data_IF_096748590052
#
_entry.id   IF_096748590052
#
_cell.length_a   1.000
_cell.length_b   1.000
_cell.length_c   1.000
_cell.angle_alpha   90.00
_cell.angle_beta   90.00
_cell.angle_gamma   90.00
#
_symmetry.space_group_name_H-M   'P 1'
#
loop_
_entity.id
_entity.type
_entity.pdbx_description
1 polymer ?
#
# COMPACT_ATOMS: atom_id res chain seq x y z
N UNK A 1 38.97 46.38 16.12
CA UNK A 1 38.12 46.57 17.48
C UNK A 1 36.81 46.28 16.97
N UNK A 2 35.86 45.40 17.21
CA UNK A 2 34.77 45.18 16.90
C UNK A 2 34.01 44.26 17.91
N UNK A 3 32.89 45.01 18.60
CA UNK A 3 32.02 44.75 19.49
C UNK A 3 31.29 43.64 19.35
N UNK A 4 31.66 42.36 19.81
CA UNK A 4 30.05 41.33 20.01
C UNK A 4 28.74 41.39 20.40
N UNK A 5 27.77 41.95 20.33
CA UNK A 5 26.68 41.97 21.04
C UNK A 5 25.73 40.71 21.09
N UNK A 6 26.27 40.27 22.15
CA UNK A 6 25.31 39.39 22.77
C UNK A 6 23.89 39.04 23.21
N UNK A 7 22.87 38.77 22.54
CA UNK A 7 21.29 38.78 22.72
C UNK A 7 21.05 37.70 23.67
N UNK A 8 20.27 37.78 25.03
CA UNK A 8 20.17 36.35 26.06
C UNK A 8 18.80 36.77 25.30
N UNK A 9 18.32 35.14 24.78
CA UNK A 9 16.71 34.98 24.70
C UNK A 9 16.32 34.62 26.25
N UNK A 10 15.58 35.39 27.33
CA UNK A 10 15.15 34.61 28.15
C UNK A 10 14.09 33.68 27.92
N UNK A 11 13.57 32.89 28.61
CA UNK A 11 12.38 31.93 28.01
C UNK A 11 12.07 31.91 29.39
N UNK A 12 10.40 32.09 29.34
CA UNK A 12 9.89 32.43 30.25
C UNK A 12 8.50 30.98 30.11
N UNK A 13 8.79 29.95 31.44
CA UNK A 13 8.06 29.17 31.25
C UNK A 13 6.66 29.32 32.16
N UNK A 14 5.98 28.94 31.57
CA UNK A 14 4.28 29.40 32.15
C UNK A 14 4.12 27.31 32.80
N UNK A 15 4.07 27.41 33.73
CA UNK A 15 3.64 26.27 34.92
C UNK A 15 1.81 26.25 34.47
N UNK A 16 1.11 25.36 33.98
CA UNK A 16 -0.67 24.93 34.58
C UNK A 16 -0.16 23.91 35.01
N UNK A 17 -1.03 24.68 36.36
CA UNK A 17 -1.41 23.26 37.65
C UNK A 17 -2.79 22.92 37.13
N UNK A 18 -2.88 21.31 37.37
CA UNK A 18 -3.83 20.68 37.40
C UNK A 18 -4.74 20.70 38.13
N UNK A 19 -5.99 20.69 38.21
CA UNK A 19 -6.66 20.92 39.23
C UNK A 19 -7.70 19.93 39.51
N UNK A 20 -7.39 18.99 39.87
CA UNK A 20 -8.20 17.65 40.78
C UNK A 20 -9.66 18.06 40.97
N UNK A 21 -10.45 17.76 40.87
CA UNK A 21 -11.74 17.53 41.47
C UNK A 21 -11.91 16.56 41.79
N UNK A 22 -12.63 16.35 43.54
CA UNK A 22 -12.93 15.47 44.42
C UNK A 22 -14.39 14.50 43.99
N UNK A 23 -14.10 13.16 44.20
CA UNK A 23 -15.87 12.51 44.25
C UNK A 23 -16.26 13.31 45.63
N UNK A 24 -17.43 13.19 46.10
CA UNK A 24 -18.18 13.10 46.79
C UNK A 24 -19.13 11.64 46.71
N UNK A 25 -19.06 10.68 47.83
CA UNK A 25 -19.89 10.05 47.97
C UNK A 25 -21.23 10.46 48.88
N UNK A 26 -22.35 10.20 48.29
CA UNK A 26 -23.42 10.16 49.23
C UNK A 26 -24.38 8.84 49.02
N UNK A 27 -23.99 8.17 50.23
CA UNK A 27 -24.88 6.64 50.32
C UNK A 27 -26.47 7.40 50.92
N UNK A 28 -27.21 7.20 50.52
CA UNK A 28 -28.88 6.90 50.87
C UNK A 28 -29.67 5.39 50.39
N UNK A 29 -30.06 4.32 51.54
CA UNK A 29 -31.07 3.50 50.83
C UNK A 29 -32.07 3.91 50.97
N UNK A 30 -32.89 3.16 50.32
CA UNK A 30 -34.56 2.69 50.84
C UNK A 30 -34.98 1.95 49.54
N UNK A 31 -35.54 0.53 50.12
CA UNK A 31 -36.14 -0.45 49.48
C UNK A 31 -37.56 -0.19 48.49
N UNK A 32 -37.60 -0.62 47.54
CA UNK A 32 -39.26 -1.36 47.27
C UNK A 32 -39.11 -1.97 45.92
N UNK A 33 -39.19 -3.60 45.90
CA UNK A 33 -39.78 -4.73 44.95
C UNK A 33 -40.60 -3.83 43.77
N UNK A 34 -39.89 -4.53 42.83
CA UNK A 34 -40.66 -4.89 41.26
C UNK A 34 -40.37 -5.44 40.38
N UNK A 35 -40.50 -6.48 39.76
CA UNK A 35 -39.98 -7.73 39.59
C UNK A 35 -40.61 -7.24 38.02
N UNK A 36 -39.92 -7.61 36.99
CA UNK A 36 -40.30 -7.44 35.64
C UNK A 36 -39.40 -8.07 35.03
N UNK A 37 -39.83 -9.56 34.23
CA UNK A 37 -38.93 -10.13 33.72
C UNK A 37 -39.19 -9.24 32.33
N UNK A 38 -37.96 -9.38 31.43
CA UNK A 38 -37.61 -9.41 30.48
C UNK A 38 -36.00 -9.71 29.84
N UNK A 39 -35.85 -11.07 29.48
CA UNK A 39 -34.53 -11.46 28.76
C UNK A 39 -34.23 -11.10 27.42
N UNK A 40 -33.80 -9.57 27.11
CA UNK A 40 -33.34 -9.01 25.82
C UNK A 40 -31.62 -9.03 26.29
N UNK A 41 -32.03 -10.23 25.68
CA UNK A 41 -30.23 -11.21 25.09
C UNK A 41 -29.88 -10.79 23.75
N UNK A 42 -29.02 -9.08 24.28
CA UNK A 42 -28.72 -8.29 22.79
C UNK A 42 -27.35 -9.39 22.50
N UNK A 43 -27.49 -9.91 21.23
CA UNK A 43 -26.86 -11.14 20.26
C UNK A 43 -25.95 -10.13 20.06
N UNK A 44 -24.53 -10.31 20.54
CA UNK A 44 -23.40 -9.55 20.49
C UNK A 44 -23.34 -9.89 18.85
N UNK A 45 -22.48 -8.52 18.22
CA UNK A 45 -22.50 -8.61 16.45
C UNK A 45 -21.46 -9.96 16.35
N UNK A 46 -21.93 -10.81 15.43
CA UNK A 46 -21.62 -11.79 14.89
C UNK A 46 -20.00 -10.82 13.90
N UNK A 47 -19.02 -10.93 15.06
CA UNK A 47 -17.44 -10.61 14.17
C UNK A 47 -17.41 -11.39 12.94
N UNK A 48 -17.69 -11.20 11.74
CA UNK A 48 -17.31 -11.86 10.41
C UNK A 48 -15.75 -11.76 11.04
N UNK A 49 -15.75 -13.71 10.59
CA UNK A 49 -14.26 -13.96 10.52
C UNK A 49 -13.67 -13.52 9.42
N UNK A 50 -12.17 -13.11 9.79
CA UNK A 50 -11.68 -12.62 8.45
C UNK A 50 -10.79 -13.87 7.82
N UNK A 51 -11.00 -14.01 6.22
CA UNK A 51 -10.33 -14.98 5.89
C UNK A 51 -8.94 -15.10 5.89
N UNK A 52 -8.06 -13.79 6.43
CA UNK A 52 -7.02 -14.02 6.33
C UNK A 52 -6.21 -13.32 7.58
N UNK A 53 -5.36 -13.02 8.24
CA UNK A 53 -4.75 -12.56 9.25
C UNK A 53 -4.51 -11.37 9.04
N UNK A 54 -4.48 -10.15 9.64
CA UNK A 54 -3.97 -8.48 9.66
C UNK A 54 -2.42 -8.91 9.31
N UNK A 55 -2.14 -8.79 8.11
CA UNK A 55 -0.55 -8.64 7.95
C UNK A 55 0.45 -7.67 8.08
N UNK A 56 1.13 -7.51 8.89
CA UNK A 56 2.53 -7.29 9.85
C UNK A 56 3.97 -8.06 9.28
N UNK A 57 5.01 -6.71 9.56
CA UNK A 57 6.41 -7.39 9.04
C UNK A 57 6.23 -8.52 9.91
N UNK A 58 5.89 -8.63 10.90
CA UNK A 58 6.14 -10.22 11.78
C UNK A 58 5.45 -11.08 11.20
N UNK A 59 4.86 -11.42 10.82
CA UNK A 59 4.07 -12.25 9.95
C UNK A 59 3.77 -12.25 8.52
N UNK A 60 3.88 -11.36 7.64
CA UNK A 60 3.55 -11.23 6.57
C UNK A 60 4.20 -12.67 5.70
N UNK A 61 5.46 -12.54 5.43
CA UNK A 61 6.96 -13.32 5.08
C UNK A 61 6.00 -14.88 5.62
N UNK A 62 5.78 -15.32 6.41
CA UNK A 62 5.12 -16.50 6.98
C UNK A 62 4.16 -16.75 6.13
N UNK A 63 2.58 -15.99 6.10
CA UNK A 63 1.80 -16.30 5.49
C UNK A 63 2.19 -16.27 3.88
N UNK A 64 3.18 -15.27 3.23
CA UNK A 64 2.94 -15.36 1.76
C UNK A 64 3.44 -16.45 1.41
N UNK A 65 4.93 -17.44 2.51
CA UNK A 65 5.22 -18.49 2.33
C UNK A 65 4.42 -19.73 2.26
N UNK A 66 3.11 -19.77 2.96
CA UNK A 66 2.40 -20.87 2.76
C UNK A 66 1.35 -20.35 1.61
N UNK A 67 0.98 -19.34 1.56
CA UNK A 67 -0.30 -18.63 0.51
C UNK A 67 0.38 -18.99 -0.59
N UNK A 68 1.67 -19.22 -1.12
CA UNK A 68 2.20 -18.91 -2.24
C UNK A 68 2.22 -20.39 -2.75
N UNK A 69 2.23 -21.59 -1.89
CA UNK A 69 2.26 -22.77 -2.33
C UNK A 69 1.10 -23.38 -3.32
N UNK A 70 -0.24 -22.36 -2.69
CA UNK A 70 -2.11 -22.93 -3.05
C UNK A 70 -2.54 -21.93 -4.24
N UNK A 71 -1.42 -20.87 -4.28
CA UNK A 71 -2.05 -19.85 -5.45
C UNK A 71 -0.76 -19.39 -5.84
N UNK A 72 -0.38 -20.51 -7.06
CA UNK A 72 0.35 -19.91 -8.29
C UNK A 72 0.06 -19.49 -9.94
N UNK A 73 -0.90 -18.97 -9.63
CA UNK A 73 -1.21 -17.99 -10.78
C UNK A 73 -0.47 -16.88 -10.99
N UNK A 74 0.34 -17.00 -12.13
CA UNK A 74 1.19 -15.77 -12.77
C UNK A 74 0.67 -15.10 -13.75
N UNK A 75 -0.57 -14.97 -14.22
CA UNK A 75 -0.65 -14.15 -15.13
C UNK A 75 -2.04 -12.79 -15.16
N UNK A 76 -1.93 -12.44 -15.25
CA UNK A 76 -3.01 -10.87 -14.80
C UNK A 76 -3.08 -10.01 -15.83
N UNK A 77 -4.38 -9.50 -16.04
CA UNK A 77 -5.11 -8.04 -16.69
C UNK A 77 -5.46 -6.93 -15.81
N UNK A 78 -4.19 -6.17 -16.09
CA UNK A 78 -4.98 -4.61 -15.93
C UNK A 78 -5.90 -3.74 -16.82
N UNK A 79 -6.96 -3.31 -16.25
CA UNK A 79 -7.86 -3.07 -17.12
C UNK A 79 -7.74 -1.25 -16.75
N UNK A 80 -7.47 -0.29 -17.89
CA UNK A 80 -8.01 0.94 -17.78
C UNK A 80 -8.62 1.64 -18.82
N UNK A 81 -8.92 3.19 -18.66
CA UNK A 81 -9.96 3.50 -19.87
C UNK A 81 -9.26 3.46 -21.06
N UNK A 82 -7.59 3.31 -21.22
CA UNK A 82 -6.69 3.36 -22.20
C UNK A 82 -6.73 2.19 -22.86
N UNK A 83 -7.28 1.44 -22.01
CA UNK A 83 -6.73 -0.31 -23.27
C UNK A 83 -6.46 -1.30 -21.56
N UNK A 84 -6.08 -2.64 -22.06
CA UNK A 84 -5.40 -3.66 -20.84
C UNK A 84 -4.70 -3.58 -20.90
N UNK A 85 -3.54 -4.13 -19.87
CA UNK A 85 -2.06 -4.53 -19.94
C UNK A 85 -2.19 -5.94 -19.40
N UNK A 86 -2.07 -7.14 -19.91
CA UNK A 86 -1.12 -8.47 -19.30
C UNK A 86 0.07 -8.43 -19.28
N UNK A 87 0.19 -8.71 -18.01
CA UNK A 87 1.42 -9.08 -17.30
C UNK A 87 1.73 -10.19 -16.75
N UNK A 88 2.69 -11.22 -17.11
CA UNK A 88 3.30 -12.52 -16.47
C UNK A 88 4.05 -12.15 -15.62
N UNK A 89 4.06 -12.65 -14.29
CA UNK A 89 4.96 -12.43 -13.15
C UNK A 89 5.42 -13.99 -13.03
N UNK A 90 7.22 -13.38 -12.05
CA UNK A 90 7.75 -14.07 -12.09
C UNK A 90 7.91 -15.39 -10.87
N UNK A 91 7.75 -16.61 -10.92
CA UNK A 91 8.11 -17.50 -10.20
C UNK A 91 8.91 -17.56 -9.28
N UNK A 92 10.33 -17.23 -9.81
CA UNK A 92 11.84 -17.18 -9.04
C UNK A 92 11.28 -16.00 -7.73
N UNK A 93 10.61 -14.37 -8.15
CA UNK A 93 10.44 -13.57 -6.93
C UNK A 93 8.84 -14.31 -6.09
N UNK A 94 8.68 -15.44 -5.93
CA UNK A 94 7.76 -15.99 -5.62
C UNK A 94 6.69 -14.65 -4.43
N UNK A 95 7.72 -14.21 -3.47
CA UNK A 95 6.73 -13.71 -2.49
C UNK A 95 6.20 -12.09 -3.24
N UNK A 96 6.99 -11.19 -4.21
CA UNK A 96 6.35 -10.74 -4.93
C UNK A 96 4.97 -11.03 -5.90
N UNK A 97 5.26 -11.82 -6.17
CA UNK A 97 3.87 -12.84 -6.86
C UNK A 97 2.72 -13.39 -5.93
N UNK A 98 3.29 -13.81 -5.21
CA UNK A 98 1.83 -14.11 -4.56
C UNK A 98 1.30 -12.73 -3.74
N UNK A 99 2.18 -11.50 -3.32
CA UNK A 99 1.71 -10.56 -2.65
C UNK A 99 1.08 -10.04 -3.83
N UNK A 100 1.11 -9.89 -5.12
CA UNK A 100 0.00 -9.65 -5.99
C UNK A 100 -1.25 -10.09 -6.52
N UNK A 101 -1.03 -11.18 -6.47
CA UNK A 101 -2.02 -12.39 -6.64
C UNK A 101 -2.83 -12.29 -5.50
N UNK A 102 -2.53 -12.27 -4.18
CA UNK A 102 -3.22 -11.69 -3.00
C UNK A 102 -4.18 -10.48 -2.97
N UNK A 103 -3.14 -9.67 -3.07
CA UNK A 103 -4.10 -8.54 -3.32
C UNK A 103 -4.78 -8.07 -4.60
N UNK A 104 -4.37 -8.71 -5.83
CA UNK A 104 -5.81 -8.94 -6.89
C UNK A 104 -7.40 -9.54 -6.19
N UNK A 105 -6.84 -10.87 -5.86
CA UNK A 105 -7.98 -11.53 -5.15
C UNK A 105 -8.63 -11.08 -4.01
N UNK A 106 -8.24 -9.81 -3.25
CA UNK A 106 -8.96 -9.22 -2.26
C UNK A 106 -9.63 -7.77 -3.23
N UNK A 107 -9.44 -7.47 -4.42
CA UNK A 107 -9.98 -6.37 -4.98
C UNK A 107 -9.14 -5.16 -4.99
N UNK A 108 -7.53 -5.62 -4.40
CA UNK A 108 -7.26 -4.52 -3.44
C UNK A 108 -6.85 -3.37 -4.79
N UNK A 109 -6.74 -3.33 -5.99
CA UNK A 109 -6.09 -2.39 -6.77
C UNK A 109 -7.40 -2.21 -8.00
N UNK A 110 -8.82 -2.41 -7.42
CA UNK A 110 -9.81 -2.07 -8.11
C UNK A 110 -9.99 -0.10 -7.73
N UNK A 111 -10.08 0.11 -8.82
CA UNK A 111 -10.27 1.77 -8.80
C UNK A 111 -9.20 2.22 -8.03
N UNK A 112 -8.20 1.72 -7.97
CA UNK A 112 -6.52 2.35 -7.26
C UNK A 112 -6.08 3.33 -8.81
N UNK A 113 -5.21 4.02 -8.73
CA UNK A 113 -4.60 4.93 -9.92
C UNK A 113 -3.29 4.60 -10.53
N UNK A 114 -3.03 5.05 -11.42
CA UNK A 114 -1.40 5.75 -11.71
C UNK A 114 -1.27 6.56 -11.41
N UNK A 115 -1.21 7.25 -10.37
CA UNK A 115 -0.60 8.10 -9.57
C UNK A 115 0.64 8.72 -10.15
N UNK A 116 1.81 8.31 -10.05
CA UNK A 116 2.99 9.00 -11.47
C UNK A 116 3.41 8.21 -12.31
N UNK A 117 3.62 8.97 -13.11
CA UNK A 117 3.95 9.15 -15.01
C UNK A 117 4.61 10.01 -15.04
N UNK A 118 6.11 9.03 -15.54
CA UNK A 118 7.13 10.16 -16.25
C UNK A 118 7.16 9.65 -17.35
N UNK A 119 7.22 10.47 -18.60
CA UNK A 119 7.22 9.74 -20.15
C UNK A 119 8.92 9.28 -20.05
N UNK A 120 9.12 8.28 -20.79
CA UNK A 120 10.34 7.89 -21.11
C UNK A 120 11.24 7.74 -20.10
N UNK A 121 10.55 7.04 -18.89
CA UNK A 121 10.99 6.31 -17.29
C UNK A 121 9.81 5.37 -17.08
N UNK A 122 8.95 6.05 -16.12
CA UNK A 122 8.11 4.58 -15.65
C UNK A 122 6.53 5.49 -15.28
N UNK A 123 5.75 4.56 -15.58
CA UNK A 123 4.30 4.59 -14.92
C UNK A 123 4.32 3.67 -13.69
N UNK A 124 3.63 4.56 -12.44
CA UNK A 124 3.69 3.77 -11.23
C UNK A 124 1.99 4.01 -10.88
N UNK A 125 1.75 2.82 -10.57
CA UNK A 125 0.12 2.69 -9.59
C UNK A 125 0.10 2.07 -8.61
N UNK A 126 -0.85 1.42 -8.04
CA UNK A 126 -1.57 0.99 -6.92
C UNK A 126 -1.89 1.82 -5.77
N UNK A 127 -1.94 2.63 -5.67
CA UNK A 127 -2.41 3.77 -4.83
C UNK A 127 -3.39 4.58 -5.48
N UNK A 128 -4.27 5.64 -4.34
CA UNK A 128 -4.72 6.80 -4.56
C UNK A 128 -5.15 7.39 -3.39
N UNK A 129 -5.45 8.85 -3.63
CA UNK A 129 -5.85 9.45 -2.42
C UNK A 129 -7.65 9.10 -1.89
N UNK A 130 -8.06 8.50 -2.43
CA UNK A 130 -9.36 8.00 -1.84
C UNK A 130 -9.05 7.31 -1.02
N UNK A 131 -10.05 7.52 0.47
CA UNK A 131 -9.82 7.28 1.41
C UNK A 131 -10.66 5.82 1.62
N UNK A 132 -11.16 5.16 0.47
CA UNK A 132 -11.84 3.95 0.15
C UNK A 132 -10.50 3.27 0.48
N UNK A 133 -9.51 3.22 -0.63
CA UNK A 133 -8.48 2.53 -0.94
C UNK A 133 -7.59 2.63 0.39
N UNK A 134 -7.17 3.32 1.20
CA UNK A 134 -6.74 3.41 2.68
C UNK A 134 -7.16 2.85 3.62
N UNK A 135 -8.51 2.63 3.50
CA UNK A 135 -9.52 1.13 4.52
C UNK A 135 -9.31 0.43 3.85
N UNK A 136 -9.31 -0.28 2.60
CA UNK A 136 -8.48 -1.31 2.45
C UNK A 136 -7.79 -1.86 2.70
N UNK A 137 -6.36 -0.85 2.54
CA UNK A 137 -4.63 -0.89 3.09
C UNK A 137 -4.93 -1.07 4.49
N UNK A 138 -5.70 -0.44 5.43
CA UNK A 138 -6.11 -0.92 5.92
C UNK A 138 -6.40 -1.91 7.26
N UNK A 139 -7.09 -2.46 6.52
CA UNK A 139 -8.08 -3.57 6.62
C UNK A 139 -7.18 -4.80 6.25
N UNK A 140 -5.94 -5.14 4.56
CA UNK A 140 -5.33 -6.11 4.90
C UNK A 140 -3.79 -5.66 5.98
N UNK A 141 -3.51 -4.44 6.28
CA UNK A 141 -2.44 -4.43 6.58
C UNK A 141 -1.31 -3.29 6.84
N UNK A 142 -0.46 -3.51 7.44
CA UNK A 142 1.17 -2.64 7.43
C UNK A 142 2.19 -3.72 7.24
N UNK A 143 2.99 -3.70 5.75
CA UNK A 143 4.08 -4.99 5.86
C UNK A 143 5.12 -4.18 4.79
N UNK A 144 5.93 -4.82 4.63
CA UNK A 144 6.66 -4.56 3.81
C UNK A 144 7.28 -5.79 3.20
N UNK A 145 8.11 -6.42 1.81
CA UNK A 145 8.75 -7.27 1.39
C UNK A 145 10.09 -6.89 1.61
N UNK A 146 10.73 -8.22 1.48
CA UNK A 146 12.37 -8.08 1.21
C UNK A 146 12.77 -8.13 0.35
N UNK A 147 13.40 -6.77 -0.49
CA UNK A 147 14.11 -6.79 -1.70
C UNK A 147 14.60 -8.39 -1.85
N UNK A 148 14.42 -8.65 -3.88
CA UNK A 148 15.00 -10.02 -3.94
C UNK A 148 15.38 -9.62 -5.82
N UNK A 149 16.85 -9.13 -5.93
CA UNK A 149 17.13 -8.93 -6.79
C UNK A 149 18.58 -9.65 -7.17
N UNK A 150 18.31 -11.38 -6.46
CA UNK A 150 19.50 -12.17 -6.95
C UNK A 150 19.40 -12.92 -8.19
N UNK A 151 18.28 -12.93 -8.88
CA UNK A 151 17.59 -13.63 -9.73
C UNK A 151 18.45 -13.10 -11.11
N UNK A 152 18.99 -11.41 -11.22
CA UNK A 152 19.42 -11.07 -12.55
C UNK A 152 18.73 -10.43 -13.14
N UNK A 153 17.43 -10.16 -12.90
CA UNK A 153 16.47 -9.50 -13.98
C UNK A 153 16.82 -8.62 -13.72
N UNK A 154 16.58 -7.49 -14.57
CA UNK A 154 16.75 -6.16 -15.44
C UNK A 154 15.86 -5.35 -15.56
N UNK A 155 15.93 -3.80 -15.39
CA UNK A 155 14.82 -3.16 -15.76
C UNK A 155 14.61 -2.93 -17.20
N UNK A 156 14.55 -3.99 -17.90
CA UNK A 156 13.98 -3.87 -18.82
C UNK A 156 12.85 -2.82 -19.60
N UNK A 157 12.52 -2.21 -20.60
CA UNK A 157 10.82 -1.94 -21.10
C UNK A 157 10.06 -3.03 -20.96
N UNK A 158 9.12 -3.03 -20.32
CA UNK A 158 7.84 -3.31 -19.97
C UNK A 158 7.82 -4.10 -18.72
N UNK A 159 9.10 -4.17 -17.61
CA UNK A 159 8.81 -5.05 -16.51
C UNK A 159 8.50 -4.77 -15.41
N UNK A 160 7.95 -5.32 -14.58
CA UNK A 160 6.89 -5.07 -13.48
C UNK A 160 8.00 -4.84 -12.47
N UNK A 161 8.01 -3.92 -11.32
CA UNK A 161 8.97 -3.60 -10.20
C UNK A 161 8.10 -3.40 -9.36
N UNK A 162 8.33 -3.61 -7.71
CA UNK A 162 8.21 -2.88 -6.68
C UNK A 162 8.64 -1.14 -6.22
N UNK A 163 8.55 -0.34 -5.78
CA UNK A 163 9.11 0.77 -5.23
C UNK A 163 9.50 0.29 -3.51
N UNK A 164 10.87 0.92 -3.22
CA UNK A 164 10.35 0.95 -1.82
C UNK A 164 9.77 2.55 -0.97
N UNK A 165 9.67 1.94 -0.40
CA UNK A 165 9.22 2.51 0.90
C UNK A 165 10.14 4.14 1.37
N UNK A 166 9.87 5.26 1.03
CA UNK A 166 10.52 6.61 1.20
C UNK A 166 11.19 6.79 2.24
N UNK A 167 10.42 6.52 3.47
CA UNK A 167 10.81 7.24 4.80
C UNK A 167 11.94 5.71 5.48
N UNK A 168 13.16 6.28 5.58
CA UNK A 168 13.88 5.56 6.79
C UNK A 168 14.01 3.62 6.48
N UNK A 169 14.25 3.70 5.13
CA UNK A 169 14.08 2.31 4.53
C UNK A 169 15.23 1.95 3.96
N UNK A 170 16.93 1.86 4.48
CA UNK A 170 18.34 1.33 4.25
C UNK A 170 18.05 0.40 3.55
N UNK A 171 17.45 -0.50 4.12
CA UNK A 171 17.39 -1.84 2.80
C UNK A 171 16.58 -2.05 1.61
N UNK A 172 15.83 -0.75 1.22
CA UNK A 172 15.22 -0.47 0.03
C UNK A 172 14.03 -1.85 0.07
N UNK A 173 13.77 -2.29 1.29
CA UNK A 173 12.21 -3.00 1.37
C UNK A 173 11.05 -2.74 0.39
N UNK A 174 10.19 -3.37 -0.52
CA UNK A 174 9.59 -2.91 -1.12
C UNK A 174 8.26 -2.85 -0.49
N UNK A 175 7.44 -1.77 -0.88
CA UNK A 175 5.82 -1.32 -0.70
C UNK A 175 5.27 -2.20 -1.29
N UNK A 176 4.25 -3.09 -0.47
CA UNK A 176 3.53 -4.07 -1.62
C UNK A 176 2.70 -3.89 -2.33
N UNK A 177 2.45 -2.42 -1.93
CA UNK A 177 0.51 -2.18 -2.48
C UNK A 177 1.05 -1.33 -3.99
N UNK A 178 2.30 -0.99 -4.01
CA UNK A 178 2.33 -0.23 -5.51
C UNK A 178 3.63 -1.14 -6.33
N UNK A 179 3.19 -0.60 -7.58
CA UNK A 179 4.32 -1.25 -8.72
C UNK A 179 4.39 -0.30 -9.87
N UNK A 180 5.32 -0.41 -10.43
CA UNK A 180 5.69 0.51 -11.91
C UNK A 180 6.02 -0.35 -12.73
N UNK A 181 5.96 -0.06 -13.96
CA UNK A 181 6.34 -0.32 -15.31
C UNK A 181 6.61 0.56 -15.85
N UNK A 182 8.25 -0.32 -16.43
CA UNK A 182 9.47 0.83 -16.88
C UNK A 182 9.19 0.69 -18.73
N UNK A 183 8.66 2.19 -18.58
CA UNK A 183 8.36 2.24 -19.71
C UNK A 183 10.02 2.83 -21.07
N UNK A 184 10.47 3.22 -20.24
CA UNK A 184 12.12 3.81 -20.97
C UNK A 184 12.05 2.88 -22.00
N UNK A 185 12.44 3.70 -23.27
CA UNK A 185 12.74 3.08 -24.36
C UNK A 185 14.85 2.38 -23.48
N UNK A 186 14.86 1.11 -23.83
CA UNK A 186 16.19 0.91 -23.70
C UNK A 186 16.80 -0.09 -22.35
N UNK A 187 15.30 0.65 -21.50
CA UNK A 187 15.08 0.15 -19.91
C UNK A 187 16.09 1.12 -18.73
N UNK A 188 15.66 0.96 -17.74
CA UNK A 188 15.77 1.93 -16.75
C UNK A 188 17.13 1.35 -15.69
N UNK A 189 18.27 1.00 -16.34
CA UNK A 189 18.99 0.04 -15.76
C UNK A 189 19.44 0.66 -14.48
N UNK A 190 19.66 1.95 -14.04
CA UNK A 190 19.96 2.58 -13.17
C UNK A 190 19.26 1.82 -11.66
N UNK A 191 18.08 1.58 -12.01
CA UNK A 191 17.41 0.54 -10.68
C UNK A 191 17.65 -0.60 -10.64
N UNK A 192 18.60 -1.33 -11.53
CA UNK A 192 18.70 -3.10 -10.77
C UNK A 192 19.59 -2.77 -9.65
N UNK A 193 19.70 -3.96 -8.99
CA UNK A 193 19.81 -4.50 -8.15
C UNK A 193 19.10 -3.66 -6.57
N UNK A 194 18.87 -2.60 -6.92
CA UNK A 194 17.41 -1.81 -6.01
C UNK A 194 16.53 -2.00 -5.83
N UNK A 195 15.89 -2.64 -6.50
CA UNK A 195 14.31 -2.69 -7.06
C UNK A 195 14.06 -4.33 -7.24
N UNK A 196 13.26 -4.46 -6.98
CA UNK A 196 12.59 -6.31 -7.19
C UNK A 196 11.83 -5.94 -8.86
N UNK A 197 12.28 -6.71 -9.54
CA UNK A 197 11.34 -7.03 -10.76
C UNK A 197 10.92 -8.42 -10.43
N UNK A 198 9.61 -8.07 -10.71
CA UNK A 198 8.59 -9.36 -10.46
C UNK A 198 8.04 -9.88 -11.68
N UNK A 199 7.70 -9.50 -12.75
CA UNK A 199 7.07 -9.87 -13.71
C UNK A 199 7.39 -9.01 -14.89
N UNK A 200 6.99 -8.89 -16.17
CA UNK A 200 6.76 -8.55 -17.07
C UNK A 200 5.42 -8.26 -18.26
N UNK A 201 5.29 -7.23 -18.61
CA UNK A 201 3.98 -7.12 -19.86
C UNK A 201 4.14 -7.80 -21.22
N UNK A 202 3.47 -8.59 -21.32
CA UNK A 202 3.14 -9.28 -22.41
C UNK A 202 2.66 -9.39 -23.30
N UNK A 203 1.56 -8.38 -23.33
CA UNK A 203 0.66 -7.28 -23.90
C UNK A 203 0.19 -6.16 -23.70
N UNK A 204 -0.01 -5.27 -24.42
CA UNK A 204 -0.47 -3.65 -24.11
C UNK A 204 0.67 -2.82 -23.65
N UNK A 205 1.65 -2.80 -23.84
CA UNK A 205 3.03 -1.81 -23.89
C UNK A 205 2.60 -0.84 -25.04
N UNK A 206 1.19 -0.34 -25.64
CA UNK A 206 0.93 0.68 -26.25
C UNK A 206 0.14 1.32 -25.60
N UNK A 207 -0.55 0.48 -24.81
CA UNK A 207 -1.63 1.32 -23.08
C UNK A 207 -0.64 1.81 -22.23
N UNK A 208 0.56 1.13 -22.19
CA UNK A 208 1.31 1.79 -21.22
C UNK A 208 2.00 2.92 -21.88
N UNK A 209 2.57 3.04 -23.25
CA UNK A 209 3.04 4.32 -23.88
C UNK A 209 2.02 5.38 -23.23
N UNK A 210 0.49 4.93 -24.34
CA UNK A 210 -0.34 6.07 -23.92
C UNK A 210 -0.79 6.83 -22.70
N UNK A 211 -0.30 5.95 -21.61
CA UNK A 211 -0.75 6.30 -20.49
C UNK A 211 0.70 7.44 -20.05
N UNK A 212 1.53 6.91 -19.98
CA UNK A 212 3.05 7.41 -20.01
C UNK A 212 2.89 8.70 -20.64
N UNK A 213 2.36 9.16 -22.36
CA UNK A 213 2.16 10.03 -22.47
C UNK A 213 1.43 11.13 -21.55
N UNK A 214 0.37 11.05 -20.80
CA UNK A 214 -0.09 12.10 -20.43
C UNK A 214 0.65 12.81 -19.74
N UNK A 215 -0.60 14.35 -20.08
CA UNK A 215 0.32 15.27 -19.03
C UNK A 215 0.28 15.26 -17.63
N UNK A 216 1.75 15.90 -16.88
CA UNK A 216 1.42 15.59 -15.21
C UNK A 216 1.36 17.23 -14.74
N UNK A 217 1.08 17.28 -13.45
CA UNK A 217 1.85 18.61 -13.05
C UNK A 217 3.55 18.19 -12.72
N UNK A 218 3.94 19.38 -11.46
CA UNK A 218 5.53 19.28 -11.14
C UNK A 218 5.62 18.26 -10.50
N UNK A 219 5.15 17.32 -9.59
CA UNK A 219 4.95 16.40 -9.13
C UNK A 219 4.95 15.16 -9.63
N UNK A 220 4.68 15.27 -10.60
CA UNK A 220 4.69 13.94 -11.82
C UNK A 220 3.54 13.26 -12.03
N UNK A 221 2.51 13.99 -11.14
CA UNK A 221 0.75 13.08 -10.85
C UNK A 221 0.21 13.80 -12.25
N UNK A 222 -0.84 12.83 -12.93
CA UNK A 222 -1.55 13.09 -13.97
C UNK A 222 -2.47 13.99 -14.12
N UNK A 223 -2.60 15.17 -14.69
CA UNK A 223 -3.63 16.11 -14.37
C UNK A 223 -5.02 15.66 -14.15
N UNK A 224 -5.47 14.44 -15.43
CA UNK A 224 -6.55 13.88 -15.37
C UNK A 224 -6.14 12.49 -14.64
N UNK A 225 -6.81 12.12 -13.85
CA UNK A 225 -6.67 10.38 -12.94
C UNK A 225 -7.06 9.72 -13.81
N UNK A 226 -5.96 8.31 -14.06
CA UNK A 226 -5.77 7.28 -14.52
C UNK A 226 -6.34 6.54 -13.53
N UNK A 227 -7.09 5.46 -14.35
CA UNK A 227 -7.54 4.65 -12.69
C UNK A 227 -6.87 2.96 -13.20
N UNK A 228 -6.97 2.40 -12.85
CA UNK A 228 -6.60 1.23 -12.56
C UNK A 228 -8.23 0.20 -12.26
N UNK A 229 -9.37 0.41 -13.05
CA UNK A 229 -10.22 0.29 -13.01
C UNK A 229 -10.83 -1.39 -12.44
N UNK A 230 -10.00 -2.14 -12.94
CA UNK A 230 -9.72 -3.43 -12.05
C UNK A 230 -8.81 -4.43 -12.68
N UNK A 231 -8.01 -5.14 -11.70
CA UNK A 231 -6.98 -6.07 -11.69
C UNK A 231 -7.54 -7.48 -11.93
N UNK A 232 -7.53 -8.49 -12.49
CA UNK A 232 -8.09 -10.20 -12.47
C UNK A 232 -6.85 -11.09 -12.94
N UNK A 233 -7.19 -11.89 -12.47
CA UNK A 233 -6.26 -13.08 -12.97
C UNK A 233 -6.56 -13.81 -14.25
N UNK A 234 -5.78 -14.07 -14.77
CA UNK A 234 -6.28 -14.53 -16.66
C UNK A 234 -5.52 -15.84 -16.46
N UNK A 235 -5.65 -16.59 -17.46
CA UNK A 235 -5.41 -17.69 -17.94
C UNK A 235 -4.29 -17.69 -18.78
#
# INVERSE_FOLDING_TARGET
MRILMFISVFFIFLNCEDKQSRQQKNNSNIDSLATVNSEDKKKAPKIKQRKFPKLTDKNAMDFFLEYEKENKENKVRITTDFGTIDILLYDETKFHRANFIFLTKQGYFDNTQFYRVVENFVIQGGSSDDMSIAERRRKIGKYLLPKDTQHGFLHDRGVISMPSSEIENPYKMASPYQFFIVQQQGGAHHLDGDYTVFGRVTDGMDVVDKIAAQKTDDGEWPLNNIYIQKVEIIN
#
